data_IF_337544117482
#
_entry.id   IF_337544117482
#
_cell.length_a   1.000
_cell.length_b   1.000
_cell.length_c   1.000
_cell.angle_alpha   90.00
_cell.angle_beta   90.00
_cell.angle_gamma   90.00
#
_symmetry.space_group_name_H-M   'P 1'
#
loop_
_entity.id
_entity.type
_entity.pdbx_description
1 polymer ?
#
# COMPACT_ATOMS: atom_id res chain seq x y z
N UNK A 1 19.78 -12.82 -9.99
CA UNK A 1 18.91 -14.14 -9.46
C UNK A 1 17.59 -13.23 -8.72
N UNK A 2 16.67 -13.40 -9.96
CA UNK A 2 15.73 -12.49 -9.80
C UNK A 2 14.85 -13.52 -8.92
N UNK A 3 14.67 -13.24 -7.54
CA UNK A 3 13.94 -13.81 -6.35
C UNK A 3 12.19 -13.64 -7.04
N UNK A 4 11.60 -15.20 -6.82
CA UNK A 4 10.35 -15.80 -7.16
C UNK A 4 9.19 -14.50 -7.26
N UNK A 5 9.22 -13.17 -7.41
CA UNK A 5 8.25 -12.07 -7.56
C UNK A 5 7.35 -12.02 -8.78
N UNK A 6 6.16 -12.25 -8.40
CA UNK A 6 4.77 -11.38 -9.39
C UNK A 6 5.56 -10.57 -9.71
N UNK A 7 5.39 -9.87 -11.13
CA UNK A 7 4.76 -8.70 -11.48
C UNK A 7 3.54 -8.36 -11.99
N UNK A 8 3.05 -7.46 -10.90
CA UNK A 8 1.50 -7.43 -11.80
C UNK A 8 1.52 -5.58 -11.96
N UNK A 9 0.30 -5.98 -13.43
CA UNK A 9 1.02 -4.39 -13.91
C UNK A 9 -0.75 -3.56 -13.50
N UNK A 10 -0.46 -2.52 -13.83
CA UNK A 10 -1.41 -1.84 -13.28
C UNK A 10 -2.55 -1.01 -14.52
N UNK A 11 -3.31 -1.98 -14.68
CA UNK A 11 -4.62 -1.64 -15.36
C UNK A 11 -6.08 -1.04 -14.91
N UNK A 12 -6.91 -0.98 -16.07
CA UNK A 12 -8.24 -0.33 -15.45
C UNK A 12 -8.85 0.13 -14.23
N UNK A 13 -8.83 -0.86 -13.60
CA UNK A 13 -9.38 -1.80 -12.53
C UNK A 13 -8.26 -0.60 -11.58
N UNK A 14 -7.65 -0.98 -11.59
CA UNK A 14 -6.33 0.18 -10.90
C UNK A 14 -6.18 1.77 -10.94
N UNK A 15 -6.27 1.98 -11.92
CA UNK A 15 -6.62 3.40 -12.28
C UNK A 15 -8.12 4.01 -11.86
N UNK A 16 -9.04 3.16 -11.82
CA UNK A 16 -9.83 3.99 -11.27
C UNK A 16 -9.78 3.49 -9.85
N UNK A 17 -9.84 2.85 -8.91
CA UNK A 17 -9.43 2.34 -8.21
C UNK A 17 -8.54 3.74 -6.98
N UNK A 18 -7.10 4.12 -7.98
CA UNK A 18 -6.02 5.31 -7.73
C UNK A 18 -7.13 6.69 -7.58
N UNK A 19 -7.83 6.89 -8.98
CA UNK A 19 -8.81 7.70 -8.61
C UNK A 19 -9.50 8.13 -7.74
N UNK A 20 -10.04 7.19 -7.31
CA UNK A 20 -11.44 7.17 -5.54
C UNK A 20 -10.01 7.25 -4.55
N UNK A 21 -9.10 6.90 -4.16
CA UNK A 21 -7.86 7.12 -3.68
C UNK A 21 -7.81 8.73 -3.50
N UNK A 22 -7.51 9.17 -4.69
CA UNK A 22 -7.22 11.19 -4.52
C UNK A 22 -8.24 11.53 -4.59
N UNK A 23 -9.81 11.20 -4.80
CA UNK A 23 -10.46 11.87 -4.60
C UNK A 23 -10.96 12.16 -3.19
N UNK A 24 -10.60 11.15 -2.48
CA UNK A 24 -11.03 10.66 -0.93
C UNK A 24 -9.83 11.72 -0.24
N UNK A 25 -8.95 11.14 -0.39
CA UNK A 25 -7.43 12.48 -0.16
C UNK A 25 -7.56 13.76 -0.15
N UNK A 26 -8.19 14.30 -1.50
CA UNK A 26 -8.66 15.74 -1.55
C UNK A 26 -9.65 15.95 -0.85
N UNK A 27 -10.61 15.33 -0.31
CA UNK A 27 -11.51 15.71 -0.06
C UNK A 27 -11.36 15.74 1.41
N UNK A 28 -10.32 14.88 2.15
CA UNK A 28 -9.75 15.25 3.22
C UNK A 28 -8.65 16.08 3.66
N UNK A 29 -8.60 16.98 3.07
CA UNK A 29 -7.24 17.69 2.63
C UNK A 29 -5.93 17.38 2.75
N UNK A 30 -5.68 15.77 2.62
CA UNK A 30 -4.45 14.98 2.58
C UNK A 30 -4.14 15.26 1.43
N UNK A 31 -2.69 14.87 1.15
CA UNK A 31 -1.83 14.36 -0.36
C UNK A 31 -1.24 13.35 -0.24
N UNK A 32 -0.80 12.40 -1.28
CA UNK A 32 -0.04 11.39 -0.95
C UNK A 32 1.10 11.27 -2.48
N UNK A 33 2.07 10.69 -2.39
CA UNK A 33 2.60 10.34 -4.18
C UNK A 33 1.33 9.93 -4.46
N UNK A 34 1.45 9.90 -6.09
CA UNK A 34 1.00 9.24 -7.65
C UNK A 34 1.53 7.71 -7.33
N UNK A 35 2.72 7.24 -6.64
CA UNK A 35 3.58 6.32 -6.83
C UNK A 35 2.82 5.72 -5.76
N UNK A 36 2.93 5.96 -4.38
CA UNK A 36 2.36 5.35 -3.29
C UNK A 36 0.61 5.00 -3.78
N UNK A 37 -0.45 5.84 -4.07
CA UNK A 37 -1.45 5.73 -4.01
C UNK A 37 -1.63 4.28 -5.76
N UNK A 38 -0.87 4.56 -6.53
CA UNK A 38 -1.01 3.06 -7.33
C UNK A 38 -1.06 2.02 -6.75
N UNK A 39 0.46 1.87 -5.62
CA UNK A 39 0.81 0.80 -5.05
C UNK A 39 -0.55 0.48 -4.31
N UNK A 40 -1.10 1.44 -3.38
CA UNK A 40 -2.30 1.20 -2.93
C UNK A 40 -3.21 0.36 -3.45
N UNK A 41 -3.69 1.18 -4.81
CA UNK A 41 -4.70 0.90 -6.12
C UNK A 41 -4.56 -0.21 -6.15
N UNK A 42 -3.63 -0.91 -6.70
CA UNK A 42 -3.07 -2.25 -6.97
C UNK A 42 -3.47 -3.24 -5.82
N UNK A 43 -3.16 -2.73 -4.90
CA UNK A 43 -3.25 -3.65 -3.76
C UNK A 43 -4.32 -4.21 -3.08
N UNK A 44 -5.06 -3.18 -3.33
CA UNK A 44 -6.77 -2.95 -3.00
C UNK A 44 -7.63 -3.86 -4.01
N UNK A 45 -6.97 -3.68 -4.73
CA UNK A 45 -7.98 -4.17 -6.27
C UNK A 45 -8.07 -5.97 -6.55
N UNK A 46 -6.53 -5.77 -6.10
CA UNK A 46 -5.96 -7.65 -6.53
C UNK A 46 -5.99 -7.87 -4.56
N UNK A 47 -6.51 -7.51 -3.44
CA UNK A 47 -6.94 -7.96 -2.06
C UNK A 47 -5.93 -8.60 -1.45
N UNK A 48 -4.35 -7.36 -1.88
CA UNK A 48 -3.12 -7.76 -1.18
C UNK A 48 -2.77 -6.46 0.00
N UNK A 49 -1.74 -7.32 0.61
CA UNK A 49 -1.47 -6.45 1.39
C UNK A 49 -0.03 -5.60 1.53
N UNK A 50 0.23 -4.15 1.57
CA UNK A 50 1.21 -3.66 0.85
C UNK A 50 2.40 -3.67 2.73
N UNK A 51 3.44 -4.58 2.07
CA UNK A 51 4.37 -4.30 3.52
C UNK A 51 5.48 -3.17 2.76
N UNK A 52 4.92 -2.24 3.72
CA UNK A 52 6.28 -1.27 3.73
C UNK A 52 6.55 -0.78 5.24
N UNK A 53 7.59 0.29 5.41
CA UNK A 53 8.37 0.57 6.45
C UNK A 53 7.67 2.20 6.70
N UNK A 54 6.95 2.77 5.76
CA UNK A 54 6.53 3.97 5.57
C UNK A 54 4.88 3.72 5.98
N UNK A 55 4.50 3.02 7.18
CA UNK A 55 2.92 2.90 7.61
C UNK A 55 2.32 4.04 7.69
N UNK A 56 2.92 5.38 7.80
CA UNK A 56 2.16 6.61 7.97
C UNK A 56 1.13 7.63 7.05
N UNK A 57 2.27 7.40 5.89
CA UNK A 57 1.90 7.68 4.34
C UNK A 57 0.35 6.41 3.95
N UNK A 58 0.88 5.40 3.99
CA UNK A 58 -0.31 4.09 3.64
C UNK A 58 -1.45 3.88 4.36
N UNK A 59 -1.33 4.62 5.93
CA UNK A 59 -2.55 4.41 6.59
C UNK A 59 -3.72 5.44 6.28
N UNK A 60 -3.29 6.62 5.52
CA UNK A 60 -4.21 7.95 5.11
C UNK A 60 -5.45 6.94 4.19
N UNK A 61 -5.08 6.10 2.85
CA UNK A 61 -5.84 5.19 2.65
C UNK A 61 -6.75 4.41 3.65
N UNK A 62 -8.20 4.53 3.45
CA UNK A 62 -9.22 4.24 4.44
C UNK A 62 -9.50 2.52 3.88
N UNK A 63 -9.08 1.53 4.26
CA UNK A 63 -9.67 0.18 4.20
C UNK A 63 -8.28 -0.66 3.27
N UNK A 64 -7.17 -0.04 3.20
CA UNK A 64 -5.50 -0.78 3.29
C UNK A 64 -5.04 -1.45 3.96
N UNK A 65 -5.19 -2.72 3.72
CA UNK A 65 -4.46 -3.72 4.64
C UNK A 65 -2.96 -3.18 4.33
N UNK A 66 -2.18 -2.94 5.62
CA UNK A 66 -0.95 -2.41 5.69
C UNK A 66 -0.31 -3.52 6.40
N UNK A 67 1.54 -3.99 6.16
CA UNK A 67 2.00 -4.55 7.35
C UNK A 67 3.76 -3.88 7.53
N UNK A 68 4.25 -3.68 8.31
CA UNK A 68 5.43 -3.54 8.85
C UNK A 68 6.55 -4.58 9.27
N UNK A 69 6.92 -5.19 8.49
CA UNK A 69 7.97 -6.26 9.00
C UNK A 69 9.10 -6.03 9.79
N UNK A 70 9.05 -4.83 9.53
CA UNK A 70 10.44 -4.17 10.80
C UNK A 70 10.12 -4.31 12.09
N UNK A 71 8.80 -4.38 12.65
CA UNK A 71 7.85 -4.22 13.73
C UNK A 71 8.33 -5.30 14.32
N UNK A 72 8.21 -6.52 13.80
CA UNK A 72 8.39 -8.10 14.35
C UNK A 72 9.86 -8.25 14.22
N UNK A 73 10.79 -8.02 14.37
CA UNK A 73 12.15 -7.98 14.56
C UNK A 73 12.72 -8.01 16.15
N UNK A 74 11.85 -7.69 17.20
CA UNK A 74 12.29 -7.86 18.42
C UNK A 74 12.22 -8.89 19.63
N UNK A 75 11.36 -10.06 18.65
CA UNK A 75 11.11 -11.22 19.60
C UNK A 75 11.74 -12.47 19.90
N UNK A 76 12.99 -12.09 19.02
CA UNK A 76 14.20 -13.04 19.55
C UNK A 76 15.63 -13.09 19.82
N UNK A 77 15.16 -12.16 21.65
CA UNK A 77 16.10 -12.48 22.35
C UNK A 77 15.56 -13.05 23.94
N UNK A 78 14.73 -13.94 24.08
CA UNK A 78 14.91 -14.62 25.36
C UNK A 78 14.57 -15.91 25.27
N UNK A 79 15.79 -16.67 25.24
CA UNK A 79 15.90 -17.71 26.19
C UNK A 79 17.52 -18.52 26.05
#
# INVERSE_FOLDING_TARGET
>A
MIARINVVSIGEKESLTAGDILANLRKTGQTLGIEDVLIAASAMTNQYIVVTANTRHFARIKGLKIENWLENRFITKKS
#
